data_IF_526750620431
#
_entry.id   IF_526750620431
#
_cell.length_a   1.000
_cell.length_b   1.000
_cell.length_c   1.000
_cell.angle_alpha   90.00
_cell.angle_beta   90.00
_cell.angle_gamma   90.00
#
_symmetry.space_group_name_H-M   'P 1'
#
loop_
_entity.id
_entity.type
_entity.pdbx_description
1 polymer ?
#
# COMPACT_ATOMS: atom_id res chain seq x y z
N UNK A 1 -21.28 -38.33 -4.84
CA UNK A 1 -19.87 -37.84 -4.79
C UNK A 1 -19.81 -36.63 -4.82
N UNK A 2 -19.43 -35.83 -3.32
CA UNK A 2 -19.04 -34.11 -3.12
C UNK A 2 -17.86 -34.02 -3.48
N UNK A 3 -17.42 -33.84 -4.55
CA UNK A 3 -16.25 -33.19 -5.21
C UNK A 3 -16.23 -31.73 -4.08
N UNK A 4 -15.12 -32.68 -3.91
CA UNK A 4 -14.41 -31.69 -2.44
C UNK A 4 -13.46 -31.14 -3.43
N UNK A 5 -13.90 -29.60 -3.35
CA UNK A 5 -13.25 -28.37 -4.22
C UNK A 5 -11.86 -28.22 -3.18
N UNK A 6 -10.54 -28.93 -4.02
CA UNK A 6 -9.32 -28.95 -3.01
C UNK A 6 -9.18 -27.09 -2.79
N UNK A 7 -8.50 -26.81 -1.63
CA UNK A 7 -8.68 -25.62 -1.41
C UNK A 7 -7.78 -24.45 -2.16
N UNK A 8 -8.35 -23.90 -3.21
CA UNK A 8 -7.68 -22.92 -4.56
C UNK A 8 -6.59 -23.26 -4.46
N UNK A 9 -5.93 -23.76 -5.10
CA UNK A 9 -4.69 -23.40 -6.06
C UNK A 9 -4.28 -21.60 -5.70
N UNK A 10 -4.03 -20.78 -5.04
CA UNK A 10 -3.18 -19.83 -5.02
C UNK A 10 -2.09 -18.79 -5.47
N UNK A 11 -2.18 -18.91 -6.53
CA UNK A 11 -0.52 -18.39 -7.05
C UNK A 11 -0.11 -17.04 -6.60
N UNK A 12 1.01 -17.40 -6.37
CA UNK A 12 1.88 -15.98 -5.29
C UNK A 12 2.28 -14.74 -6.65
N UNK A 13 2.94 -13.79 -6.12
CA UNK A 13 2.96 -12.72 -7.54
C UNK A 13 4.23 -13.72 -7.93
N UNK A 14 4.79 -14.09 -7.36
CA UNK A 14 6.54 -14.55 -8.48
C UNK A 14 5.91 -15.87 -9.41
N UNK A 15 4.76 -17.03 -9.27
CA UNK A 15 4.27 -17.76 -9.81
C UNK A 15 3.70 -16.56 -11.47
N UNK A 16 3.03 -15.56 -10.70
CA UNK A 16 2.69 -15.15 -12.19
C UNK A 16 3.49 -14.42 -13.05
N UNK A 17 4.36 -13.93 -12.45
CA UNK A 17 5.76 -12.80 -12.75
C UNK A 17 6.75 -13.60 -13.50
N UNK A 18 6.43 -14.59 -13.11
CA UNK A 18 7.48 -16.33 -14.22
C UNK A 18 6.72 -16.07 -14.97
N UNK A 19 5.33 -16.48 -15.34
CA UNK A 19 4.60 -16.76 -16.28
C UNK A 19 4.86 -16.01 -17.97
N UNK A 20 5.53 -14.91 -17.16
CA UNK A 20 5.74 -13.28 -18.28
C UNK A 20 7.19 -13.46 -18.94
N UNK A 21 7.90 -14.21 -17.96
CA UNK A 21 9.68 -14.32 -18.36
C UNK A 21 9.59 -14.83 -19.74
N UNK A 22 8.96 -15.23 -20.42
CA UNK A 22 9.34 -15.87 -21.95
C UNK A 22 8.88 -14.52 -23.40
N UNK A 23 8.19 -13.76 -22.79
CA UNK A 23 7.73 -12.54 -23.29
C UNK A 23 8.82 -11.24 -23.15
N UNK A 24 9.31 -10.55 -23.86
CA UNK A 24 10.36 -9.16 -23.88
C UNK A 24 9.86 -8.60 -22.76
N UNK A 25 8.43 -8.55 -22.08
CA UNK A 25 8.25 -7.66 -20.47
C UNK A 25 8.96 -8.31 -19.39
N UNK A 26 10.32 -7.87 -19.94
CA UNK A 26 11.03 -8.43 -18.14
C UNK A 26 10.40 -7.35 -17.13
N UNK A 27 9.36 -6.66 -17.07
CA UNK A 27 9.20 -4.99 -16.60
C UNK A 27 7.19 -5.44 -16.35
N UNK A 28 7.39 -6.80 -15.48
CA UNK A 28 5.75 -7.13 -14.84
C UNK A 28 5.97 -7.14 -13.87
N UNK A 29 5.02 -6.25 -12.88
CA UNK A 29 4.40 -6.59 -11.58
C UNK A 29 3.19 -7.01 -11.17
N UNK A 30 3.56 -8.04 -10.52
CA UNK A 30 2.07 -8.84 -9.68
C UNK A 30 2.33 -8.10 -8.09
N UNK A 31 0.58 -7.47 -8.04
CA UNK A 31 0.14 -7.46 -6.78
C UNK A 31 -1.07 -8.41 -6.52
N UNK A 32 -0.75 -9.22 -5.48
CA UNK A 32 -1.76 -10.13 -4.81
C UNK A 32 -2.51 -9.83 -3.74
N UNK A 33 -3.73 -9.30 -3.84
CA UNK A 33 -4.59 -8.80 -2.47
C UNK A 33 -5.43 -10.18 -2.19
N UNK A 34 -5.40 -10.47 -0.99
CA UNK A 34 -6.37 -11.52 -0.30
C UNK A 34 -7.36 -11.05 0.85
N UNK A 35 -8.81 -10.56 0.24
CA UNK A 35 -9.61 -10.47 1.12
C UNK A 35 -10.19 -11.46 1.67
N UNK A 36 -11.31 -10.31 3.03
CA UNK A 36 -11.55 -11.66 4.39
C UNK A 36 -12.72 -12.51 4.36
N UNK A 37 -12.97 -12.80 2.43
CA UNK A 37 -14.46 -13.48 1.92
C UNK A 37 -13.52 -14.64 0.60
N UNK A 38 -12.69 -15.23 0.73
CA UNK A 38 -11.99 -16.21 -0.47
C UNK A 38 -11.51 -15.39 -1.91
N UNK A 39 -11.89 -14.15 -1.52
CA UNK A 39 -11.61 -13.58 -2.97
C UNK A 39 -9.98 -12.88 -2.83
N UNK A 40 -9.16 -13.78 -3.98
CA UNK A 40 -8.01 -13.19 -4.00
C UNK A 40 -7.82 -12.46 -5.46
N UNK A 41 -7.46 -11.21 -5.29
CA UNK A 41 -7.37 -9.98 -6.22
C UNK A 41 -6.22 -10.17 -7.04
N UNK A 42 -5.18 -10.42 -8.00
CA UNK A 42 -4.44 -10.34 -8.84
C UNK A 42 -4.43 -8.97 -9.75
N UNK A 43 -3.45 -8.47 -9.75
CA UNK A 43 -3.23 -7.35 -10.48
C UNK A 43 -1.99 -7.45 -11.27
N UNK A 44 -1.84 -7.26 -12.30
CA UNK A 44 -0.61 -7.21 -13.30
C UNK A 44 -0.30 -5.79 -13.91
N UNK A 45 0.79 -5.52 -14.07
CA UNK A 45 1.57 -4.69 -14.74
C UNK A 45 2.28 -4.11 -15.24
N UNK A 46 2.68 -3.74 -16.87
CA UNK A 46 3.87 -3.22 -17.02
C UNK A 46 4.61 -2.12 -16.96
N UNK A 47 5.88 -2.51 -16.91
CA UNK A 47 6.38 -1.15 -16.13
C UNK A 47 7.00 -0.60 -17.44
N UNK A 48 7.32 0.91 -17.58
CA UNK A 48 6.77 2.06 -16.75
C UNK A 48 4.97 2.17 -17.34
N UNK A 49 4.26 1.89 -15.88
CA UNK A 49 3.01 1.90 -15.75
C UNK A 49 2.41 3.32 -16.39
N UNK A 50 1.50 3.10 -17.26
CA UNK A 50 0.96 3.92 -17.85
C UNK A 50 -0.78 4.54 -17.66
N UNK A 51 -0.85 4.60 -16.18
CA UNK A 51 -2.10 4.49 -15.47
C UNK A 51 -1.54 5.79 -14.20
N UNK A 52 -2.87 6.74 -13.96
CA UNK A 52 -2.42 7.68 -12.94
C UNK A 52 -3.15 7.56 -11.54
N UNK A 53 -4.13 6.29 -11.60
CA UNK A 53 -4.66 5.90 -10.11
C UNK A 53 -4.63 4.58 -10.07
N UNK A 54 -4.17 4.29 -8.89
CA UNK A 54 -4.02 2.93 -7.98
C UNK A 54 -5.09 2.67 -7.07
N UNK A 55 -6.09 2.18 -7.29
CA UNK A 55 -7.45 2.18 -6.06
C UNK A 55 -7.70 0.66 -5.79
N UNK A 56 -7.70 0.51 -4.39
CA UNK A 56 -8.33 -0.56 -3.65
C UNK A 56 -7.32 -1.91 -2.92
N UNK A 57 -6.01 -1.02 -3.37
CA UNK A 57 -5.61 -1.88 -2.50
C UNK A 57 -4.91 -2.13 -1.50
N UNK A 58 -4.37 -3.28 -0.74
CA UNK A 58 -3.94 -3.13 0.33
C UNK A 58 -2.39 -2.90 0.63
N UNK A 59 -1.74 -2.87 2.18
CA UNK A 59 -0.58 -2.74 2.56
C UNK A 59 0.25 -3.45 1.28
N UNK A 60 0.22 -3.84 0.83
CA UNK A 60 1.46 -5.14 -0.22
C UNK A 60 1.71 -4.26 -1.02
N UNK A 61 2.06 -3.08 -1.12
CA UNK A 61 3.12 -2.10 -2.34
C UNK A 61 4.15 -3.33 -2.17
N UNK A 62 4.26 -3.53 -3.87
CA UNK A 62 6.07 -4.16 -4.04
C UNK A 62 7.21 -2.79 -4.28
N UNK A 63 8.47 -3.55 -3.99
CA UNK A 63 9.25 -2.72 -4.01
C UNK A 63 9.40 -1.83 -5.37
N UNK A 64 8.63 -1.53 -6.03
CA UNK A 64 8.85 -1.01 -7.32
C UNK A 64 8.07 0.49 -7.68
N UNK A 65 8.83 1.32 -8.26
CA UNK A 65 8.45 2.80 -8.56
C UNK A 65 7.77 3.39 -9.86
N UNK A 66 6.22 3.66 -9.51
CA UNK A 66 5.43 4.16 -9.64
C UNK A 66 5.06 5.64 -10.37
N UNK A 67 6.24 6.04 -11.10
CA UNK A 67 6.26 7.09 -11.96
C UNK A 67 4.99 8.14 -11.97
N UNK A 68 4.38 7.14 -12.39
CA UNK A 68 2.60 7.48 -13.34
C UNK A 68 1.49 7.79 -12.42
N UNK A 69 1.55 7.07 -11.35
CA UNK A 69 0.60 7.11 -10.01
C UNK A 69 0.61 8.47 -9.64
N UNK A 70 -0.35 9.28 -9.34
CA UNK A 70 -0.87 10.47 -8.78
C UNK A 70 -2.10 10.10 -7.79
N UNK A 71 -2.68 9.80 -7.60
CA UNK A 71 -3.67 8.70 -6.92
C UNK A 71 -3.47 7.92 -6.51
N UNK A 72 -3.66 7.44 -5.06
CA UNK A 72 -3.76 6.26 -4.63
C UNK A 72 -4.52 6.29 -3.06
N UNK A 73 -5.27 5.20 -3.51
CA UNK A 73 -6.36 4.81 -2.57
C UNK A 73 -6.41 3.25 -1.80
N UNK A 74 -5.91 3.35 -0.92
CA UNK A 74 -5.61 2.57 0.49
C UNK A 74 -6.92 1.63 1.21
N UNK A 75 -7.02 0.48 0.78
CA UNK A 75 -8.20 -0.23 1.92
C UNK A 75 -6.91 -1.52 3.02
N UNK A 76 -7.45 -1.72 4.09
CA UNK A 76 -6.93 -3.01 4.74
C UNK A 76 -7.90 -2.71 6.22
N UNK A 77 -7.46 -4.15 6.47
CA UNK A 77 -8.48 -4.87 7.74
C UNK A 77 -7.08 -4.41 8.63
N UNK A 78 -6.12 -4.54 8.54
CA UNK A 78 -4.78 -4.05 9.40
C UNK A 78 -4.91 -2.70 9.78
N UNK A 79 -3.94 -2.10 10.77
CA UNK A 79 -3.71 -0.88 10.86
C UNK A 79 -2.52 -0.73 10.06
N UNK A 80 -2.78 0.58 8.99
CA UNK A 80 -1.23 0.70 8.81
C UNK A 80 -0.40 1.47 9.65
N UNK A 81 0.45 1.45 9.49
CA UNK A 81 2.38 1.36 10.69
C UNK A 81 2.56 2.50 9.83
N UNK A 82 3.87 3.09 10.30
CA UNK A 82 4.97 4.26 9.86
C UNK A 82 5.66 3.37 8.83
N UNK A 83 5.73 2.85 9.05
CA UNK A 83 6.65 1.70 7.87
C UNK A 83 6.09 1.63 6.32
N UNK A 84 4.47 1.70 6.46
CA UNK A 84 4.00 1.84 4.97
C UNK A 84 3.77 3.11 4.34
N UNK A 85 4.43 4.46 5.61
CA UNK A 85 4.12 5.41 4.65
C UNK A 85 5.59 5.59 4.06
N UNK A 86 6.44 5.53 4.84
CA UNK A 86 8.49 5.25 3.95
C UNK A 86 7.47 4.66 2.74
N UNK A 87 7.28 3.44 2.55
CA UNK A 87 6.74 2.68 1.50
C UNK A 87 5.76 3.15 0.13
N UNK A 88 5.05 4.18 0.91
CA UNK A 88 4.13 5.12 -0.11
C UNK A 88 4.97 5.94 -0.87
N UNK A 89 5.87 7.04 -0.02
CA UNK A 89 7.15 7.76 -0.52
C UNK A 89 7.92 7.56 -1.03
N UNK A 90 8.44 6.16 -1.42
CA UNK A 90 9.21 5.41 -2.29
C UNK A 90 8.92 4.85 -3.32
N UNK A 91 8.13 4.55 -3.11
CA UNK A 91 6.88 3.78 -4.42
C UNK A 91 5.92 4.84 -5.36
N UNK A 92 5.96 6.29 -4.91
CA UNK A 92 4.85 6.79 -5.08
C UNK A 92 4.90 8.62 -5.26
N UNK A 93 6.25 8.59 -6.06
CA UNK A 93 7.32 10.07 -5.82
C UNK A 93 6.28 11.10 -6.49
N UNK A 94 5.37 10.90 -6.70
CA UNK A 94 4.53 12.09 -7.68
C UNK A 94 3.01 12.08 -7.42
N UNK A 95 3.30 11.64 -5.64
CA UNK A 95 1.91 11.42 -5.15
C UNK A 95 0.65 12.55 -5.35
N UNK A 96 -0.46 12.99 -5.87
CA UNK A 96 -0.75 13.88 -5.35
C UNK A 96 -2.20 13.91 -4.71
N UNK A 97 -3.09 13.02 -4.88
CA UNK A 97 -4.26 12.36 -3.79
C UNK A 97 -3.71 11.10 -3.17
N UNK A 98 -4.02 11.14 -1.97
CA UNK A 98 -3.65 9.89 -1.06
C UNK A 98 -5.08 9.35 -0.40
N UNK A 99 -5.66 8.47 -0.26
CA UNK A 99 -7.01 8.63 0.26
C UNK A 99 -6.61 6.98 1.40
N UNK A 100 -6.96 6.47 2.60
CA UNK A 100 -6.44 5.82 3.78
C UNK A 100 -7.58 5.21 4.15
N UNK A 101 -8.16 3.99 4.13
CA UNK A 101 -9.13 3.61 4.92
C UNK A 101 -9.02 2.28 5.53
N UNK A 102 -9.12 2.13 7.10
CA UNK A 102 -9.07 0.72 7.79
C UNK A 102 -10.81 0.45 8.29
N UNK A 103 -10.69 -0.85 7.96
CA UNK A 103 -12.45 -1.26 8.24
C UNK A 103 -12.67 -1.89 9.23
N UNK A 104 -11.01 -2.38 10.19
CA UNK A 104 -11.56 -3.39 11.58
C UNK A 104 -11.16 -2.40 12.27
N UNK A 105 -12.49 -2.41 12.95
CA UNK A 105 -12.20 -1.55 14.19
C UNK A 105 -11.63 -1.95 15.44
N UNK A 106 -12.29 -2.78 15.69
CA UNK A 106 -11.87 -4.08 17.20
C UNK A 106 -10.27 -4.33 17.99
N UNK A 107 -10.48 -3.08 18.78
CA UNK A 107 -9.02 -2.73 19.93
C UNK A 107 -7.63 -2.14 19.09
N UNK A 108 -7.72 -1.20 19.47
CA UNK A 108 -6.25 0.21 19.60
C UNK A 108 -5.48 -0.71 20.96
N UNK A 109 -5.10 -1.92 20.83
CA UNK A 109 -4.14 -2.35 21.78
C UNK A 109 -3.41 -1.78 22.16
N UNK A 110 -3.44 -1.12 22.70
CA UNK A 110 -1.92 -0.20 22.99
C UNK A 110 -0.68 -0.69 23.36
N UNK A 111 -0.16 -1.65 22.56
CA UNK A 111 1.69 -2.15 22.68
C UNK A 111 2.49 -1.27 21.33
N UNK A 112 1.33 -0.30 20.73
CA UNK A 112 2.03 0.70 19.49
C UNK A 112 3.37 1.67 20.20
N UNK A 113 2.96 1.53 21.82
CA UNK A 113 4.62 2.07 22.59
C UNK A 113 5.92 2.11 21.79
N UNK A 114 6.03 1.00 21.62
CA UNK A 114 7.01 0.43 21.21
C UNK A 114 7.66 1.03 19.77
N UNK A 115 6.62 1.63 18.64
CA UNK A 115 7.48 2.77 17.11
C UNK A 115 7.85 4.06 17.58
N UNK A 116 8.10 4.16 18.98
CA UNK A 116 8.76 5.34 19.69
C UNK A 116 10.23 4.86 19.83
N UNK A 117 10.68 3.69 19.74
CA UNK A 117 11.63 3.05 20.43
C UNK A 117 12.72 2.82 18.64
N UNK A 118 12.39 2.59 17.99
CA UNK A 118 12.94 2.22 16.40
C UNK A 118 13.67 3.42 15.80
N UNK A 119 14.97 4.08 16.02
CA UNK A 119 15.02 5.31 15.03
C UNK A 119 14.84 5.58 13.92
N UNK A 120 13.96 5.84 13.75
CA UNK A 120 13.96 6.18 12.18
C UNK A 120 14.04 7.37 11.80
N UNK A 121 15.62 7.40 11.42
CA UNK A 121 15.98 8.53 11.34
C UNK A 121 16.34 9.41 9.66
N UNK A 122 14.80 9.82 9.29
CA UNK A 122 14.63 9.79 7.48
C UNK A 122 13.33 10.54 7.75
N UNK A 123 12.62 11.76 7.86
CA UNK A 123 11.98 12.98 7.54
C UNK A 123 11.48 11.94 6.47
N UNK A 124 9.86 11.71 5.92
CA UNK A 124 9.24 11.31 4.67
C UNK A 124 8.61 12.07 4.10
N UNK A 125 9.14 12.44 2.77
CA UNK A 125 8.60 13.62 2.15
C UNK A 125 7.46 12.84 1.37
N UNK A 126 6.15 14.06 1.49
CA UNK A 126 5.66 14.00 0.04
C UNK A 126 5.38 15.42 -0.73
N UNK A 127 5.99 15.44 -1.89
CA UNK A 127 6.50 17.00 -2.26
C UNK A 127 5.04 17.71 -2.70
N UNK A 128 4.14 16.34 -3.65
CA UNK A 128 3.41 16.52 -4.28
C UNK A 128 1.85 16.75 -3.70
N UNK A 129 1.81 16.03 -2.44
CA UNK A 129 0.79 16.20 -2.31
C UNK A 129 -0.07 16.69 -1.84
N UNK A 130 -1.72 17.08 -2.63
CA UNK A 130 -2.36 18.23 -2.17
C UNK A 130 -3.63 17.90 -1.57
N UNK A 131 -3.84 16.46 -1.72
CA UNK A 131 -4.95 16.09 -0.93
C UNK A 131 -4.82 14.32 0.04
N UNK A 132 -5.13 14.69 1.18
CA UNK A 132 -5.03 13.38 1.96
C UNK A 132 -6.72 13.41 2.66
N UNK A 133 -7.10 11.94 2.31
CA UNK A 133 -8.26 11.26 2.56
C UNK A 133 -8.01 10.02 3.94
N UNK A 134 -8.54 10.45 5.34
CA UNK A 134 -8.28 9.54 6.32
C UNK A 134 -9.40 8.73 6.62
N UNK A 135 -9.91 7.36 6.66
CA UNK A 135 -11.00 7.13 7.35
C UNK A 135 -11.01 5.91 8.38
N UNK A 136 -11.24 5.75 9.48
CA UNK A 136 -11.25 4.91 10.44
C UNK A 136 -10.31 4.08 10.94
N UNK A 137 -8.85 5.35 10.59
CA UNK A 137 -7.54 4.91 10.67
C UNK A 137 -7.37 4.93 12.23
N UNK A 138 -6.25 4.93 13.00
CA UNK A 138 -5.50 5.00 14.36
C UNK A 138 -5.15 6.54 14.11
N UNK A 139 -5.89 7.10 15.57
CA UNK A 139 -5.35 8.80 15.47
C UNK A 139 -3.79 9.02 15.95
N UNK A 140 -2.89 7.81 16.59
CA UNK A 140 -1.63 7.67 16.46
C UNK A 140 -0.96 7.77 15.34
N UNK A 141 -1.37 6.62 14.55
CA UNK A 141 -1.21 7.31 13.54
C UNK A 141 -1.14 8.31 11.96
N UNK A 142 -2.61 8.26 12.36
CA UNK A 142 -2.76 9.97 11.99
C UNK A 142 -1.77 10.91 12.50
N UNK A 143 -1.49 10.97 13.68
CA UNK A 143 -0.82 11.96 14.83
C UNK A 143 0.87 11.72 14.08
N UNK A 144 1.05 10.10 13.77
CA UNK A 144 2.75 10.25 13.13
C UNK A 144 2.34 10.83 11.65
N UNK A 145 1.24 10.52 10.95
CA UNK A 145 1.24 11.07 9.47
C UNK A 145 1.40 12.27 9.17
N UNK A 146 1.03 13.22 10.19
CA UNK A 146 0.72 14.75 10.09
C UNK A 146 2.01 15.38 11.29
N UNK A 147 2.52 14.57 11.61
CA UNK A 147 4.03 15.41 12.23
C UNK A 147 4.81 15.65 11.46
N UNK A 148 5.52 16.88 11.39
CA UNK A 148 6.20 17.76 10.45
C UNK A 148 7.59 17.51 10.85
N UNK A 149 8.06 16.56 11.79
CA UNK A 149 9.33 16.11 12.55
C UNK A 149 9.38 15.08 11.94
N UNK A 150 8.51 13.82 11.52
CA UNK A 150 8.65 12.53 11.01
C UNK A 150 8.12 12.65 9.86
N UNK A 151 6.89 13.43 8.93
CA UNK A 151 6.85 14.02 8.04
C UNK A 151 6.56 14.94 7.14
N UNK A 152 6.71 15.62 6.32
CA UNK A 152 6.95 16.87 5.23
C UNK A 152 5.74 16.49 4.09
N UNK A 153 4.60 17.93 4.37
CA UNK A 153 3.74 17.35 3.36
C UNK A 153 3.76 19.10 3.03
N UNK A 154 4.61 19.74 1.69
CA UNK A 154 4.85 21.08 1.08
C UNK A 154 3.83 21.36 0.80
N UNK A 155 2.63 21.07 0.02
CA UNK A 155 2.07 21.05 -0.58
C UNK A 155 0.58 20.84 -0.13
N UNK A 156 -0.03 20.81 1.24
CA UNK A 156 -1.07 20.92 2.26
C UNK A 156 -1.40 21.99 3.16
N UNK A 157 0.14 22.31 3.03
CA UNK A 157 0.30 23.50 4.41
C UNK A 157 0.50 24.98 3.69
#
# INVERSE_FOLDING_TARGET
MNQILDPAIRLSATDIEQTFTNIKYGQVICMVDSFDSYYVRYRVFSIPTKFHRLEDIKNNIPNVVFNSVTHLKLWDTNAFKHEFSVRIAQAFPFLKGLSITNTHQPFWRCNEHHLRDKAWCSIIEYPYLTFLDVKRVNPYYLEHLLNETKTHLPSLT
#
